data_IF_395492586473
#
_entry.id   IF_395492586473
#
_cell.length_a   1.000
_cell.length_b   1.000
_cell.length_c   1.000
_cell.angle_alpha   90.00
_cell.angle_beta   90.00
_cell.angle_gamma   90.00
#
_symmetry.space_group_name_H-M   'P 1'
#
loop_
_entity.id
_entity.type
_entity.pdbx_description
1 polymer ?
#
# COMPACT_ATOMS: atom_id res chain seq x y z
N UNK A 1 17.88 -40.72 37.30
CA UNK A 1 18.39 -39.56 38.71
C UNK A 1 19.22 -38.56 37.94
N UNK A 2 19.05 -37.61 38.52
CA UNK A 2 20.08 -36.31 37.70
C UNK A 2 20.74 -36.28 39.22
N UNK A 3 22.72 -36.56 39.08
CA UNK A 3 23.09 -36.50 40.37
C UNK A 3 23.12 -34.92 40.83
N UNK A 4 22.61 -34.77 42.50
CA UNK A 4 22.62 -33.80 43.32
C UNK A 4 23.30 -32.01 42.33
N UNK A 5 24.44 -32.62 41.77
CA UNK A 5 25.40 -31.84 41.50
C UNK A 5 24.84 -31.20 40.13
N UNK A 6 24.46 -32.22 39.78
CA UNK A 6 23.90 -31.36 37.92
C UNK A 6 22.53 -30.44 38.19
N UNK A 7 21.90 -31.01 39.25
CA UNK A 7 20.60 -30.43 39.58
C UNK A 7 20.90 -28.92 40.04
N UNK A 8 21.92 -28.82 40.79
CA UNK A 8 22.18 -27.57 41.56
C UNK A 8 22.84 -26.56 40.61
N UNK A 9 23.21 -27.46 39.57
CA UNK A 9 23.89 -26.16 38.39
C UNK A 9 22.49 -25.98 37.70
N UNK A 10 22.03 -27.10 37.34
CA UNK A 10 20.77 -25.84 36.52
C UNK A 10 19.50 -25.08 37.37
N UNK A 11 19.80 -24.92 38.40
CA UNK A 11 18.89 -24.09 39.20
C UNK A 11 19.67 -22.63 39.57
N UNK A 12 21.22 -22.79 39.21
CA UNK A 12 21.89 -21.99 39.39
C UNK A 12 22.13 -21.09 38.19
N UNK A 13 22.06 -21.37 37.16
CA UNK A 13 21.76 -21.36 35.29
C UNK A 13 20.56 -20.90 35.24
N UNK A 14 19.07 -21.17 35.65
CA UNK A 14 18.04 -20.80 36.18
C UNK A 14 18.04 -19.36 36.37
N UNK A 15 18.51 -18.98 37.94
CA UNK A 15 17.75 -18.11 38.46
C UNK A 15 19.02 -17.22 37.44
N UNK A 16 20.33 -17.32 37.44
CA UNK A 16 21.15 -16.10 36.12
C UNK A 16 20.36 -15.66 35.64
N UNK A 17 19.25 -16.95 34.12
CA UNK A 17 19.04 -16.48 33.19
C UNK A 17 17.36 -15.34 33.70
N UNK A 18 16.97 -15.98 34.64
CA UNK A 18 15.59 -15.12 35.16
C UNK A 18 16.00 -13.65 35.33
N UNK A 19 17.11 -13.64 36.31
CA UNK A 19 17.78 -11.96 36.93
C UNK A 19 18.11 -11.56 35.78
N UNK A 20 18.99 -12.21 34.69
CA UNK A 20 18.93 -11.10 33.27
C UNK A 20 18.00 -10.64 32.95
N UNK A 21 16.74 -11.62 32.45
CA UNK A 21 15.52 -11.64 31.37
C UNK A 21 14.75 -10.42 32.39
N UNK A 22 14.77 -10.02 33.71
CA UNK A 22 14.23 -9.42 34.85
C UNK A 22 14.78 -7.98 34.68
N UNK A 23 15.92 -7.90 34.60
CA UNK A 23 16.85 -5.91 34.21
C UNK A 23 16.68 -5.91 33.00
N UNK A 24 16.49 -6.60 31.39
CA UNK A 24 16.32 -5.77 30.27
C UNK A 24 14.69 -5.53 30.69
N UNK A 25 13.52 -5.99 31.23
CA UNK A 25 12.79 -5.62 30.48
C UNK A 25 11.99 -4.01 31.88
N UNK A 26 12.73 -3.38 32.36
CA UNK A 26 12.72 -2.21 33.70
C UNK A 26 12.79 -1.25 33.38
N UNK A 27 12.98 -0.72 32.09
CA UNK A 27 13.22 0.79 31.77
C UNK A 27 12.31 1.13 31.09
N UNK A 28 11.28 1.54 32.07
CA UNK A 28 10.04 2.69 31.83
C UNK A 28 10.61 4.06 31.96
N UNK A 29 11.29 4.68 30.81
CA UNK A 29 11.51 6.18 30.82
C UNK A 29 10.65 6.80 30.44
N UNK A 30 9.65 7.55 31.64
CA UNK A 30 8.72 8.78 31.34
C UNK A 30 9.88 9.23 32.19
N UNK A 31 10.29 10.32 31.82
CA UNK A 31 10.61 11.94 32.45
C UNK A 31 10.66 13.26 31.27
N UNK A 32 10.01 14.27 31.34
CA UNK A 32 10.20 15.43 31.25
C UNK A 32 10.50 15.96 30.27
N UNK A 33 9.74 17.20 29.39
CA UNK A 33 10.43 18.08 28.60
C UNK A 33 10.36 19.39 29.29
N UNK A 34 11.35 20.32 29.29
CA UNK A 34 11.00 21.68 28.00
C UNK A 34 11.56 22.38 27.29
N UNK A 35 10.61 22.92 26.72
CA UNK A 35 11.17 23.77 25.21
C UNK A 35 12.60 24.57 25.17
N UNK A 36 13.37 24.35 23.84
CA UNK A 36 13.18 26.15 23.14
C UNK A 36 13.87 25.80 21.90
N UNK A 37 13.41 25.89 20.81
CA UNK A 37 14.04 25.97 19.62
C UNK A 37 14.99 26.97 19.41
N UNK A 38 15.81 27.22 18.29
CA UNK A 38 15.69 27.29 16.99
C UNK A 38 17.09 26.78 16.21
N UNK A 39 16.41 26.67 14.79
CA UNK A 39 16.89 26.47 13.12
C UNK A 39 18.14 26.67 13.40
N UNK A 40 18.93 25.15 12.66
CA UNK A 40 19.88 25.38 11.34
C UNK A 40 20.43 24.20 10.78
N UNK A 41 20.02 24.06 9.77
CA UNK A 41 20.08 22.80 8.56
C UNK A 41 20.44 21.24 8.75
N UNK A 42 19.86 20.26 7.38
CA UNK A 42 19.94 19.49 7.06
C UNK A 42 19.42 18.03 7.85
N UNK A 43 18.52 17.50 7.07
CA UNK A 43 18.56 16.21 7.13
C UNK A 43 17.05 16.28 5.97
N UNK A 44 17.25 16.37 4.79
CA UNK A 44 16.40 15.35 3.89
C UNK A 44 16.14 14.28 4.37
N UNK A 45 14.81 13.75 4.51
CA UNK A 45 14.51 13.02 4.80
C UNK A 45 14.87 11.46 3.85
N UNK A 46 16.00 10.76 4.27
CA UNK A 46 16.60 9.96 3.59
C UNK A 46 15.68 8.90 2.75
N UNK A 47 16.15 8.95 1.63
CA UNK A 47 15.56 7.71 0.71
C UNK A 47 15.37 6.16 1.44
N UNK A 48 13.99 6.11 2.37
CA UNK A 48 13.58 5.03 2.93
C UNK A 48 12.75 4.65 1.72
N UNK A 49 13.37 3.30 1.07
CA UNK A 49 12.30 2.53 -0.05
C UNK A 49 10.91 2.90 0.54
N UNK A 50 9.95 2.53 0.06
CA UNK A 50 8.54 2.46 -0.15
C UNK A 50 7.89 0.97 0.56
N UNK A 51 9.03 0.08 0.00
CA UNK A 51 8.90 -1.66 0.29
C UNK A 51 8.74 -1.59 1.87
N UNK A 52 9.13 -0.79 3.06
CA UNK A 52 9.68 -1.04 4.14
C UNK A 52 7.92 -0.76 5.72
N UNK A 53 7.52 -2.31 5.61
CA UNK A 53 6.36 -2.26 6.51
C UNK A 53 6.52 -1.27 7.53
N UNK A 54 5.82 -0.10 7.45
CA UNK A 54 5.41 0.88 8.72
C UNK A 54 3.71 0.27 8.52
N UNK A 55 3.45 -0.78 10.02
CA UNK A 55 2.14 -0.81 10.06
C UNK A 55 1.56 0.15 9.62
N UNK A 56 0.16 -0.20 10.31
CA UNK A 56 -1.36 0.35 9.91
C UNK A 56 -1.11 1.80 10.51
N UNK A 57 -0.99 2.96 9.70
CA UNK A 57 -1.17 3.82 10.03
C UNK A 57 -2.67 4.28 10.59
N UNK A 58 -2.82 4.76 11.54
CA UNK A 58 -3.98 4.75 12.36
C UNK A 58 -4.85 5.99 11.38
N UNK A 59 -4.19 6.77 10.30
CA UNK A 59 -5.22 7.17 9.91
C UNK A 59 -5.49 6.59 8.22
N UNK A 60 -5.81 5.74 8.22
CA UNK A 60 -6.17 5.21 7.04
C UNK A 60 -5.46 5.47 5.44
N UNK A 61 -4.36 5.88 5.90
CA UNK A 61 -3.30 5.74 4.68
C UNK A 61 -2.67 4.14 4.16
N UNK A 62 -3.16 3.76 3.15
CA UNK A 62 -2.63 2.76 2.47
C UNK A 62 -1.32 2.00 2.78
N UNK A 63 -0.50 1.20 2.68
CA UNK A 63 0.36 0.35 3.06
C UNK A 63 1.57 0.98 2.33
N UNK A 64 2.93 0.94 2.29
CA UNK A 64 3.65 1.60 1.55
C UNK A 64 4.20 0.66 0.06
N UNK A 65 3.39 0.07 0.20
CA UNK A 65 3.71 -1.56 -1.30
C UNK A 65 3.59 -0.79 -1.90
N UNK A 66 4.44 -0.92 -3.26
CA UNK A 66 4.21 0.27 -4.54
C UNK A 66 4.27 -1.18 -5.95
N UNK A 67 4.37 -0.50 -6.56
CA UNK A 67 4.86 -1.29 -7.72
C UNK A 67 6.33 -1.33 -8.58
N UNK A 68 6.91 -0.14 -8.39
CA UNK A 68 8.28 -0.02 -8.17
C UNK A 68 8.65 -0.06 -6.49
N UNK A 69 9.52 -0.94 -6.11
CA UNK A 69 9.94 -1.40 -4.62
C UNK A 69 10.85 -0.60 -4.46
N UNK A 70 11.61 0.42 -5.54
CA UNK A 70 13.20 1.15 -4.51
C UNK A 70 12.96 2.73 -5.06
N UNK A 71 11.36 2.77 -5.36
CA UNK A 71 10.69 4.11 -5.22
C UNK A 71 10.63 4.71 -3.96
N UNK A 72 11.01 6.37 -4.02
CA UNK A 72 11.65 6.93 -2.65
C UNK A 72 9.65 6.85 -2.48
N UNK A 73 9.41 6.94 -0.46
CA UNK A 73 8.46 6.47 -0.02
C UNK A 73 7.61 8.25 -0.38
N UNK A 74 7.93 8.94 -1.25
CA UNK A 74 6.52 10.05 -1.17
C UNK A 74 5.30 9.93 -1.49
N UNK A 75 4.43 10.26 -0.96
CA UNK A 75 2.66 9.86 -1.27
C UNK A 75 2.54 10.62 -2.88
N UNK A 76 2.15 9.67 -3.52
CA UNK A 76 1.62 9.49 -4.75
C UNK A 76 0.33 10.50 -5.03
N UNK A 77 0.37 11.23 -6.05
CA UNK A 77 -0.76 11.92 -6.30
C UNK A 77 -2.13 10.95 -6.09
N UNK A 78 -3.34 11.30 -5.89
CA UNK A 78 -3.96 10.43 -5.53
C UNK A 78 -5.45 11.05 -6.27
N UNK A 79 -6.11 10.57 -7.42
CA UNK A 79 -7.07 11.11 -7.85
C UNK A 79 -8.33 10.05 -7.42
N UNK A 80 -9.71 10.88 -7.68
CA UNK A 80 -10.89 9.91 -7.78
C UNK A 80 -11.18 9.52 -9.45
N UNK A 81 -11.60 8.38 -9.78
CA UNK A 81 -11.95 8.13 -11.08
C UNK A 81 -13.09 8.70 -11.76
N UNK A 82 -13.56 9.63 -10.74
CA UNK A 82 -14.59 10.33 -11.50
C UNK A 82 -14.14 11.53 -11.79
N UNK A 83 -13.06 12.21 -11.37
CA UNK A 83 -11.98 13.04 -12.15
C UNK A 83 -11.74 13.02 -13.19
N UNK A 84 -10.94 11.72 -13.43
CA UNK A 84 -10.04 11.23 -14.78
C UNK A 84 -11.07 11.21 -15.23
N UNK A 85 -11.90 10.62 -15.26
CA UNK A 85 -13.15 10.11 -16.96
C UNK A 85 -13.43 11.76 -17.13
N UNK A 86 -13.94 12.69 -15.93
CA UNK A 86 -14.05 13.99 -16.63
C UNK A 86 -13.02 15.13 -17.39
N UNK A 87 -11.83 14.97 -16.83
CA UNK A 87 -10.78 15.49 -17.37
C UNK A 87 -10.86 14.84 -18.93
N UNK A 88 -10.79 13.54 -18.80
CA UNK A 88 -10.64 13.23 -20.35
C UNK A 88 -11.60 13.64 -21.51
N UNK A 89 -13.12 13.76 -20.98
CA UNK A 89 -14.02 14.33 -21.38
C UNK A 89 -13.91 15.62 -21.74
N UNK A 90 -13.31 16.51 -21.05
CA UNK A 90 -13.53 18.11 -21.11
C UNK A 90 -12.45 18.72 -21.72
N UNK A 91 -10.97 17.89 -22.03
CA UNK A 91 -9.93 17.89 -22.43
C UNK A 91 -9.69 16.52 -22.31
N UNK A 92 -9.17 16.07 -23.49
CA UNK A 92 -8.29 14.53 -24.18
C UNK A 92 -6.64 14.96 -23.97
N UNK A 93 -5.99 16.28 -24.65
CA UNK A 93 -4.89 16.37 -24.85
C UNK A 93 -4.01 16.78 -23.07
N UNK A 94 -5.07 17.76 -22.39
CA UNK A 94 -4.48 17.89 -21.20
C UNK A 94 -4.50 17.28 -20.24
N UNK A 95 -5.82 15.71 -20.42
CA UNK A 95 -5.83 14.99 -19.77
C UNK A 95 -4.61 13.56 -20.04
N UNK A 96 -4.27 13.42 -20.83
CA UNK A 96 -3.21 12.71 -21.94
C UNK A 96 -1.97 13.34 -20.69
N UNK A 97 -1.71 14.68 -21.28
CA UNK A 97 -0.32 15.74 -20.40
C UNK A 97 -0.19 15.22 -18.91
N UNK A 98 -1.63 15.37 -18.06
CA UNK A 98 -1.51 15.07 -16.75
C UNK A 98 -0.92 13.68 -16.60
N UNK A 99 -1.85 12.52 -16.84
CA UNK A 99 -2.21 11.21 -16.58
C UNK A 99 -0.83 10.26 -17.51
N UNK A 100 -1.11 10.12 -18.41
CA UNK A 100 -0.62 9.19 -19.65
C UNK A 100 1.13 9.13 -19.36
N UNK A 101 1.34 7.77 -18.79
CA UNK A 101 2.79 7.55 -18.48
C UNK A 101 3.22 8.29 -16.85
N UNK A 102 2.23 8.59 -16.43
CA UNK A 102 2.44 9.18 -14.92
C UNK A 102 1.92 8.06 -14.10
N UNK A 103 2.21 8.26 -12.74
CA UNK A 103 2.44 7.15 -11.80
C UNK A 103 1.28 7.80 -10.77
N UNK A 104 0.38 7.29 -10.32
CA UNK A 104 -0.70 7.89 -9.66
C UNK A 104 -1.91 6.34 -8.70
N UNK A 105 -2.22 6.91 -7.21
CA UNK A 105 -3.42 6.03 -7.36
C UNK A 105 -4.70 6.76 -7.56
N UNK A 106 -5.48 5.63 -7.83
CA UNK A 106 -6.91 5.89 -8.13
C UNK A 106 -7.85 5.42 -6.95
N UNK A 107 -8.53 6.20 -6.52
CA UNK A 107 -9.59 5.76 -5.42
C UNK A 107 -11.07 5.93 -5.90
N UNK A 108 -12.11 4.61 -6.04
CA UNK A 108 -12.94 4.70 -6.25
C UNK A 108 -14.13 3.66 -5.99
N UNK A 109 -15.58 3.20 -6.13
CA UNK A 109 -16.25 1.97 -6.11
C UNK A 109 -15.94 0.97 -7.09
N UNK A 110 -15.22 0.36 -6.85
CA UNK A 110 -14.97 -1.48 -7.80
C UNK A 110 -16.80 -1.54 -8.41
N UNK A 111 -16.89 -1.44 -9.66
CA UNK A 111 -17.73 -1.99 -10.39
C UNK A 111 -17.57 -3.39 -11.04
N UNK A 112 -16.69 -3.78 -10.42
CA UNK A 112 -16.34 -5.27 -10.83
C UNK A 112 -15.07 -5.84 -11.48
N UNK A 113 -14.55 -6.89 -11.80
CA UNK A 113 -13.31 -7.23 -12.18
C UNK A 113 -13.78 -8.25 -13.26
N UNK A 114 -13.22 -7.85 -14.46
CA UNK A 114 -13.43 -8.48 -15.99
C UNK A 114 -11.88 -9.40 -16.37
N UNK A 115 -12.41 -10.12 -16.78
CA UNK A 115 -10.98 -10.87 -17.72
C UNK A 115 -11.34 -10.96 -19.02
N UNK A 116 -10.29 -10.54 -20.05
CA UNK A 116 -10.37 -10.17 -21.16
C UNK A 116 -8.91 -11.23 -21.74
N UNK A 117 -8.79 -11.75 -22.03
CA UNK A 117 -7.91 -12.61 -22.82
C UNK A 117 -6.59 -13.36 -21.81
N UNK A 118 -5.45 -12.59 -21.50
CA UNK A 118 -4.77 -13.22 -20.74
C UNK A 118 -4.73 -11.73 -19.15
N UNK A 119 -5.24 -10.54 -19.62
CA UNK A 119 -5.35 -9.50 -18.86
C UNK A 119 -7.10 -9.64 -18.09
N UNK A 120 -6.39 -8.73 -16.79
CA UNK A 120 -7.67 -9.12 -15.62
C UNK A 120 -7.96 -7.35 -15.14
N UNK A 121 -9.27 -6.80 -15.41
CA UNK A 121 -9.50 -5.57 -15.63
C UNK A 121 -10.04 -5.63 -13.96
N UNK A 122 -9.93 -4.47 -13.26
CA UNK A 122 -10.70 -3.78 -12.28
C UNK A 122 -11.68 -2.53 -13.24
N UNK A 123 -13.00 -2.58 -13.01
CA UNK A 123 -13.39 -1.51 -13.48
C UNK A 123 -13.93 -0.70 -12.04
N UNK A 124 -13.41 0.60 -12.43
CA UNK A 124 -13.83 1.09 -11.29
C UNK A 124 -15.13 2.32 -11.93
N UNK A 125 -16.43 2.17 -10.91
CA UNK A 125 -17.60 2.95 -11.32
C UNK A 125 -17.17 4.51 -11.27
N UNK A 126 -17.54 5.17 -11.93
CA UNK A 126 -17.91 6.89 -12.49
C UNK A 126 -19.52 7.01 -11.64
N UNK A 127 -19.65 8.34 -11.71
CA UNK A 127 -20.82 9.06 -11.38
C UNK A 127 -21.87 8.70 -12.84
N UNK A 128 -21.40 8.98 -13.93
CA UNK A 128 -21.89 8.89 -15.14
C UNK A 128 -22.05 7.16 -15.65
N UNK A 129 -23.38 6.89 -15.25
CA UNK A 129 -23.67 5.50 -15.18
C UNK A 129 -23.42 4.77 -16.81
N UNK A 130 -22.53 3.98 -16.68
CA UNK A 130 -22.19 3.57 -18.01
C UNK A 130 -20.49 3.47 -18.34
N UNK A 131 -20.25 4.35 -17.98
CA UNK A 131 -18.90 4.41 -18.10
C UNK A 131 -18.28 3.75 -16.80
N UNK A 132 -16.58 3.20 -16.91
CA UNK A 132 -16.03 3.22 -15.80
C UNK A 132 -14.49 4.00 -16.22
N UNK A 133 -13.68 3.72 -15.16
CA UNK A 133 -12.19 3.64 -15.43
C UNK A 133 -11.89 2.47 -15.35
N UNK A 134 -11.03 1.82 -16.76
CA UNK A 134 -10.54 0.38 -16.68
C UNK A 134 -8.69 0.66 -16.05
N UNK A 135 -8.78 -0.38 -15.16
CA UNK A 135 -7.24 -0.51 -14.34
C UNK A 135 -7.40 -2.16 -15.20
N UNK A 136 -5.60 -2.09 -15.68
CA UNK A 136 -5.40 -3.66 -16.02
C UNK A 136 -4.61 -3.88 -15.01
N UNK A 137 -4.77 -4.98 -14.43
CA UNK A 137 -3.80 -5.36 -13.03
C UNK A 137 -2.90 -5.94 -13.35
N UNK A 138 -1.45 -5.55 -12.75
CA UNK A 138 -0.33 -7.11 -12.65
C UNK A 138 -0.93 -8.21 -12.46
N UNK A 139 -0.31 -9.01 -13.50
CA UNK A 139 -0.38 -10.45 -13.45
C UNK A 139 -0.01 -10.95 -11.51
N UNK A 140 0.89 -10.21 -10.51
CA UNK A 140 1.31 -10.34 -9.64
C UNK A 140 0.67 -8.97 -8.54
N UNK A 141 0.01 -9.58 -7.53
CA UNK A 141 -0.83 -8.71 -6.70
C UNK A 141 -0.03 -9.23 -5.11
N UNK A 142 -0.51 -8.34 -4.64
CA UNK A 142 0.10 -8.85 -2.97
C UNK A 142 -1.20 -9.16 -2.30
N UNK A 143 -1.42 -9.84 -1.63
CA UNK A 143 -2.91 -10.62 -1.04
C UNK A 143 -2.49 -11.22 0.40
N UNK A 144 -2.27 -10.35 1.32
CA UNK A 144 -1.80 -10.72 2.57
C UNK A 144 -0.91 -9.53 3.45
N UNK A 145 -0.54 -9.71 4.38
CA UNK A 145 -0.14 -8.44 5.47
C UNK A 145 1.64 -8.82 5.08
N UNK A 146 2.10 -7.55 4.41
CA UNK A 146 3.50 -7.39 4.32
C UNK A 146 3.54 -7.32 2.51
N UNK A 147 4.71 -7.80 2.19
CA UNK A 147 4.93 -7.85 0.45
C UNK A 147 4.57 -9.44 -0.27
N UNK A 148 3.83 -10.43 0.69
CA UNK A 148 3.56 -11.53 0.08
C UNK A 148 2.48 -11.54 -0.96
N UNK A 149 3.02 -11.98 -2.35
CA UNK A 149 2.64 -11.58 -3.47
C UNK A 149 1.62 -12.91 -4.08
N UNK A 150 1.02 -12.98 -4.56
CA UNK A 150 -0.52 -13.85 -5.08
C UNK A 150 -0.58 -13.52 -6.53
N UNK A 151 -1.18 -14.31 -7.53
CA UNK A 151 -1.63 -14.09 -8.65
C UNK A 151 -2.68 -13.23 -8.73
N UNK A 152 -2.85 -12.44 -9.99
CA UNK A 152 -3.92 -11.60 -9.78
C UNK A 152 -5.44 -12.26 -10.00
N UNK A 153 -5.79 -13.22 -10.26
CA UNK A 153 -6.73 -14.56 -10.31
C UNK A 153 -7.15 -14.17 -8.73
N UNK A 154 -6.36 -14.79 -7.85
CA UNK A 154 -6.70 -14.69 -5.94
C UNK A 154 -7.25 -13.48 -5.43
N UNK A 155 -6.27 -12.31 -5.85
CA UNK A 155 -6.92 -11.34 -5.62
C UNK A 155 -8.25 -10.91 -6.44
N UNK A 156 -8.19 -10.45 -7.43
CA UNK A 156 -9.60 -10.35 -8.20
C UNK A 156 -10.71 -10.92 -7.71
N UNK A 157 -10.60 -12.58 -6.94
CA UNK A 157 -11.50 -12.67 -6.70
C UNK A 157 -11.94 -12.20 -4.65
N UNK A 158 -11.17 -11.19 -4.47
CA UNK A 158 -11.24 -10.88 -2.75
C UNK A 158 -12.19 -9.08 -3.20
N UNK A 159 -11.95 -8.56 -4.23
CA UNK A 159 -12.47 -7.57 -4.96
C UNK A 159 -14.20 -7.55 -5.52
N UNK A 160 -15.29 -7.40 -4.13
CA UNK A 160 -16.61 -7.19 -4.15
C UNK A 160 -17.13 -6.11 -5.04
N UNK A 161 -18.00 -6.19 -5.97
CA UNK A 161 -18.97 -5.08 -6.80
C UNK A 161 -19.13 -3.73 -5.39
N UNK A 162 -19.67 -2.43 -5.46
CA UNK A 162 -19.67 -1.76 -4.76
C UNK A 162 -18.38 -1.94 -3.36
N UNK A 163 -17.52 -2.76 -3.22
CA UNK A 163 -16.35 -1.87 -2.47
C UNK A 163 -15.18 -1.15 -3.29
N UNK A 164 -14.96 0.07 -1.97
CA UNK A 164 -14.62 1.02 -1.67
C UNK A 164 -12.70 0.77 -2.32
N UNK A 165 -11.76 0.78 -3.40
CA UNK A 165 -11.17 0.35 -3.57
C UNK A 165 -10.09 1.72 -3.97
N UNK A 166 -8.97 1.47 -3.86
CA UNK A 166 -7.60 2.21 -4.27
C UNK A 166 -6.37 1.18 -5.43
N UNK A 167 -6.16 1.71 -6.07
CA UNK A 167 -5.23 1.15 -6.91
C UNK A 167 -4.04 2.15 -6.96
N UNK A 168 -2.84 1.55 -7.29
CA UNK A 168 -1.86 2.07 -7.78
C UNK A 168 -1.51 2.15 -8.97
N UNK A 169 -1.42 2.84 -10.11
CA UNK A 169 -1.50 2.36 -11.56
C UNK A 169 -0.48 3.66 -12.02
N UNK A 170 -0.37 3.08 -13.49
CA UNK A 170 0.23 4.10 -14.68
C UNK A 170 -1.26 4.43 -15.70
N UNK A 171 -1.16 5.53 -15.83
CA UNK A 171 -1.99 6.27 -16.49
C UNK A 171 -1.69 5.92 -18.30
N UNK A 172 -2.78 5.38 -18.50
CA UNK A 172 -2.47 4.98 -20.50
C UNK A 172 -3.21 5.73 -21.60
N UNK A 173 -4.19 6.70 -20.94
CA UNK A 173 -4.78 7.35 -21.93
C UNK A 173 -6.30 6.70 -21.95
N UNK A 174 -6.78 6.66 -23.32
CA UNK A 174 -8.52 6.30 -23.58
C UNK A 174 -8.24 5.22 -24.50
N UNK A 175 -8.68 3.92 -23.65
CA UNK A 175 -8.93 2.57 -24.35
C UNK A 175 -10.38 3.21 -25.81
N UNK A 176 -10.03 2.55 -26.59
CA UNK A 176 -11.57 2.82 -28.00
C UNK A 176 -12.14 4.56 -27.77
N UNK A 177 -11.42 5.62 -27.69
CA UNK A 177 -11.36 6.95 -27.21
C UNK A 177 -12.58 7.32 -26.48
N UNK A 178 -13.00 6.49 -25.30
CA UNK A 178 -14.66 7.07 -24.06
C UNK A 178 -13.57 6.53 -22.98
N UNK A 179 -13.15 5.30 -23.06
CA UNK A 179 -12.82 4.79 -21.60
C UNK A 179 -11.55 5.10 -21.21
N UNK A 180 -11.22 5.52 -20.17
CA UNK A 180 -10.31 5.86 -19.33
C UNK A 180 -9.06 4.46 -19.25
N UNK A 181 -8.17 4.26 -19.68
CA UNK A 181 -7.51 2.91 -19.35
C UNK A 181 -6.47 3.53 -18.45
N UNK A 182 -6.23 2.46 -17.30
CA UNK A 182 -5.03 2.61 -16.51
C UNK A 182 -4.40 1.30 -16.85
N UNK A 183 -2.54 1.39 -16.62
CA UNK A 183 -1.52 -0.21 -16.89
C UNK A 183 -0.65 -0.11 -15.67
N UNK A 184 -0.62 -1.45 -15.74
CA UNK A 184 0.29 -2.05 -14.55
C UNK A 184 -0.34 -1.73 -12.73
N UNK A 185 -1.59 -2.03 -12.62
CA UNK A 185 -2.37 -2.01 -11.33
C UNK A 185 -2.18 -2.48 -10.32
N UNK A 186 -1.85 -1.96 -9.48
CA UNK A 186 -1.42 -2.57 -8.37
C UNK A 186 -2.53 -2.28 -6.83
N UNK A 187 -3.48 -3.24 -6.39
CA UNK A 187 -4.71 -3.37 -5.62
C UNK A 187 -3.94 -3.38 -3.94
N UNK A 188 -4.09 -1.88 -3.74
CA UNK A 188 -3.44 -1.89 -2.56
C UNK A 188 -4.42 -1.66 -1.43
N UNK A 189 -5.90 -1.58 -1.75
CA UNK A 189 -7.07 -1.47 -0.81
C UNK A 189 -8.24 -1.76 -1.10
N UNK A 190 -8.89 -2.79 -0.57
CA UNK A 190 -10.18 -3.22 -0.70
C UNK A 190 -10.51 -4.41 0.19
N UNK A 191 -10.74 -3.91 1.83
CA UNK A 191 -11.09 -4.43 2.37
C UNK A 191 -12.55 -3.88 3.02
N UNK A 192 -13.51 -5.08 3.78
CA UNK A 192 -14.83 -4.00 4.31
C UNK A 192 -14.92 -3.37 5.37
#
# INVERSE_FOLDING_TARGET
>A
MLSRVRQTLIAVIAVVVLGMLWFVGNEKNDDSTPAVAPDTDAAVPADTPASLPRGIPRNGTLDPISIDPARPADRLPEYQADAILNDYRDNTGAADDRYRGQYFIVEGIASGVRREGSDVFLEIRTNDYGHVVRANLLPRQICGPGTRACEVEARATMVRRGQKVAVECTGAGLLNGDTPLLTDCLLRGGAN
#
